data_IF_461968365808
#
_entry.id   IF_461968365808
#
_cell.length_a   1.000
_cell.length_b   1.000
_cell.length_c   1.000
_cell.angle_alpha   90.00
_cell.angle_beta   90.00
_cell.angle_gamma   90.00
#
_symmetry.space_group_name_H-M   'P 1'
#
loop_
_entity.id
_entity.type
_entity.pdbx_description
1 polymer ?
#
# COMPACT_ATOMS: atom_id res chain seq x y z
N UNK A 1 14.17 11.02 -15.07
CA UNK A 1 14.30 11.36 -13.29
C UNK A 1 15.97 12.01 -13.24
N UNK A 2 15.55 13.31 -13.19
CA UNK A 2 17.01 13.97 -13.45
C UNK A 2 17.95 14.07 -12.32
N UNK A 3 19.06 13.54 -12.14
CA UNK A 3 20.19 13.73 -11.08
C UNK A 3 20.33 15.12 -10.26
N UNK A 4 19.51 15.19 -9.56
CA UNK A 4 19.94 16.72 -9.02
C UNK A 4 21.11 16.50 -8.25
N UNK A 5 22.33 17.01 -8.51
CA UNK A 5 23.38 16.97 -6.87
C UNK A 5 23.17 17.83 -5.40
N UNK A 6 23.35 16.88 -4.96
CA UNK A 6 22.63 17.14 -3.23
C UNK A 6 24.13 17.69 -2.31
N UNK A 7 24.26 18.84 -2.84
CA UNK A 7 25.57 19.61 -1.99
C UNK A 7 25.87 20.02 -0.81
N UNK A 8 24.90 20.50 -0.66
CA UNK A 8 24.67 21.86 0.19
C UNK A 8 23.02 21.44 1.27
N UNK A 9 22.88 21.76 2.54
CA UNK A 9 22.41 21.63 3.38
C UNK A 9 20.63 22.12 2.70
N UNK A 10 20.76 22.94 2.26
CA UNK A 10 19.28 23.39 1.57
C UNK A 10 18.70 22.27 0.16
N UNK A 11 19.79 21.85 -0.47
CA UNK A 11 19.38 20.74 -1.53
C UNK A 11 18.86 19.92 -0.57
N UNK A 12 19.59 19.15 0.37
CA UNK A 12 18.90 18.07 1.36
C UNK A 12 17.65 18.53 1.78
N UNK A 13 17.70 19.59 2.28
CA UNK A 13 15.95 19.89 2.83
C UNK A 13 15.11 20.01 1.84
N UNK A 14 15.54 20.32 0.83
CA UNK A 14 14.50 20.42 -0.58
C UNK A 14 14.34 19.01 -1.38
N UNK A 15 15.26 17.94 -1.30
CA UNK A 15 15.01 16.80 -1.53
C UNK A 15 14.09 15.76 -0.41
N UNK A 16 14.04 16.38 1.01
CA UNK A 16 13.89 15.45 1.94
C UNK A 16 11.82 15.85 1.73
N UNK A 17 11.47 17.34 1.68
CA UNK A 17 10.48 17.98 1.31
C UNK A 17 9.99 17.52 0.54
N UNK A 18 9.94 17.35 -1.06
CA UNK A 18 10.14 16.78 -2.04
C UNK A 18 9.60 15.21 -2.04
N UNK A 19 10.73 14.19 -1.37
CA UNK A 19 10.47 12.82 -1.38
C UNK A 19 9.10 12.73 -0.12
N UNK A 20 9.33 13.70 0.79
CA UNK A 20 7.76 13.57 1.94
C UNK A 20 6.33 13.57 1.16
N UNK A 21 6.55 14.73 0.10
CA UNK A 21 5.34 15.02 -0.68
C UNK A 21 4.88 14.38 -1.31
N UNK A 22 5.71 13.30 -2.38
CA UNK A 22 5.78 12.40 -2.66
C UNK A 22 5.25 11.09 -2.30
N UNK A 23 5.56 10.90 -1.05
CA UNK A 23 5.06 9.52 -0.23
C UNK A 23 3.29 9.91 0.40
N UNK A 24 3.21 11.23 0.12
CA UNK A 24 1.98 11.85 1.22
C UNK A 24 1.05 12.12 -0.07
N UNK A 25 1.25 11.72 -1.37
CA UNK A 25 0.38 11.75 -2.47
C UNK A 25 0.33 10.92 -2.93
N UNK A 26 0.74 9.94 -2.61
CA UNK A 26 1.26 8.54 -3.74
C UNK A 26 0.00 7.99 -3.26
N UNK A 27 -0.80 7.20 -4.56
CA UNK A 27 -2.19 6.59 -4.81
C UNK A 27 -1.58 5.37 -3.63
N UNK A 28 -2.50 4.66 -2.96
CA UNK A 28 -2.08 3.44 -2.27
C UNK A 28 -3.29 2.91 -2.80
N UNK A 29 -3.10 1.43 -3.34
CA UNK A 29 -4.23 0.84 -4.16
C UNK A 29 -4.81 -0.25 -3.20
N UNK A 30 -4.45 -0.09 -2.21
CA UNK A 30 -5.30 -1.72 -1.17
C UNK A 30 -6.10 -0.47 -0.21
N UNK A 31 -5.63 0.42 -0.02
CA UNK A 31 -5.98 1.37 0.84
C UNK A 31 -7.42 2.33 0.19
N UNK A 32 -7.44 2.08 -1.30
CA UNK A 32 -8.22 3.46 -2.42
C UNK A 32 -7.55 4.90 -1.93
N UNK A 33 -6.74 5.51 -1.02
CA UNK A 33 -6.45 7.02 -0.62
C UNK A 33 -4.80 6.96 -0.86
N UNK A 34 -4.53 8.24 -0.56
CA UNK A 34 -3.37 8.96 -0.11
C UNK A 34 -3.00 8.43 0.92
N UNK A 35 -1.93 8.31 1.26
CA UNK A 35 -1.41 8.34 3.09
C UNK A 35 -1.94 9.78 4.11
N UNK A 36 -1.71 10.70 2.92
CA UNK A 36 -2.56 12.46 3.60
C UNK A 36 -4.04 11.92 3.55
N UNK A 37 -4.37 11.68 2.53
CA UNK A 37 -6.17 11.31 2.55
C UNK A 37 -6.66 10.85 3.88
N UNK A 38 -5.44 9.50 4.61
CA UNK A 38 -5.85 9.06 5.38
C UNK A 38 -6.02 9.40 6.44
N UNK A 39 -4.91 10.10 6.32
CA UNK A 39 -4.46 10.86 7.79
C UNK A 39 -5.48 11.94 7.97
N UNK A 40 -5.76 13.02 6.99
CA UNK A 40 -5.67 14.71 7.18
C UNK A 40 -7.38 14.42 6.65
N UNK A 41 -8.16 13.42 6.16
CA UNK A 41 -9.29 13.80 5.33
C UNK A 41 -9.67 14.68 4.01
N UNK A 42 -8.03 15.17 3.60
CA UNK A 42 -8.44 15.48 2.10
C UNK A 42 -7.21 15.86 1.38
N UNK A 43 -7.72 16.06 0.23
CA UNK A 43 -6.47 15.67 -0.85
C UNK A 43 -5.06 16.93 -1.01
N UNK A 44 -3.92 16.41 -0.89
CA UNK A 44 -3.09 17.16 -0.72
C UNK A 44 -2.73 18.03 -2.36
N UNK A 45 -3.14 17.64 -3.22
CA UNK A 45 -3.22 18.68 -4.63
C UNK A 45 -4.27 19.14 -4.69
N UNK A 46 -5.67 18.69 -4.56
CA UNK A 46 -6.72 19.49 -4.28
C UNK A 46 -7.27 19.91 -3.44
N UNK A 47 -7.88 21.17 -3.43
CA UNK A 47 -8.74 21.20 -2.18
C UNK A 47 -10.35 20.92 -2.08
N UNK A 48 -10.25 19.22 -1.74
CA UNK A 48 -10.87 18.27 -1.85
C UNK A 48 -11.32 18.01 -0.77
N UNK A 49 -12.50 17.28 -0.11
CA UNK A 49 -12.73 16.44 1.35
C UNK A 49 -12.25 15.11 0.85
N UNK A 50 -11.87 14.37 1.76
CA UNK A 50 -11.54 13.00 1.24
C UNK A 50 -12.20 12.29 2.53
N UNK A 51 -13.70 11.16 1.98
CA UNK A 51 -14.09 10.06 2.64
C UNK A 51 -13.78 8.83 2.37
N UNK A 52 -13.13 8.20 3.43
CA UNK A 52 -12.64 6.54 3.07
C UNK A 52 -13.88 6.61 3.10
N UNK A 53 -14.41 5.10 2.16
CA UNK A 53 -15.18 4.40 2.72
C UNK A 53 -14.83 2.89 2.90
N UNK A 54 -14.86 2.60 4.19
CA UNK A 54 -14.14 1.12 4.86
C UNK A 54 -14.66 0.34 4.70
N UNK A 55 -15.95 0.08 4.40
CA UNK A 55 -16.68 -1.03 4.12
C UNK A 55 -16.29 -1.86 2.84
N UNK A 56 -16.55 -0.94 1.90
CA UNK A 56 -15.80 -0.96 0.80
C UNK A 56 -14.20 -1.27 0.04
N UNK A 57 -13.18 -0.53 0.92
CA UNK A 57 -12.01 -1.43 0.79
C UNK A 57 -11.88 -2.40 1.77
N UNK A 58 -12.66 -2.63 2.54
CA UNK A 58 -12.65 -4.41 3.47
C UNK A 58 -13.31 -5.28 2.62
N UNK A 59 -13.80 -4.83 1.94
CA UNK A 59 -14.63 -5.73 0.59
C UNK A 59 -13.56 -6.01 -0.16
N UNK A 60 -12.77 -5.12 -0.29
CA UNK A 60 -11.77 -5.15 -1.82
C UNK A 60 -10.61 -6.18 -1.52
N UNK A 61 -10.43 -6.00 -0.25
CA UNK A 61 -9.23 -6.80 0.51
C UNK A 61 -9.60 -8.21 1.14
N UNK A 62 -10.80 -8.60 1.36
CA UNK A 62 -11.27 -9.64 1.10
C UNK A 62 -10.75 -10.26 0.02
N UNK A 63 -11.91 -9.92 -0.84
CA UNK A 63 -11.93 -10.11 -2.66
C UNK A 63 -10.50 -10.63 -2.63
N UNK A 64 -9.54 -9.61 -2.79
CA UNK A 64 -8.10 -9.86 -3.04
C UNK A 64 -7.35 -10.96 -2.02
N UNK A 65 -7.64 -11.42 -1.58
CA UNK A 65 -7.11 -12.42 -0.41
C UNK A 65 -7.78 -13.57 -0.82
N UNK A 66 -9.14 -14.40 -1.17
CA UNK A 66 -9.40 -14.79 -1.75
C UNK A 66 -8.99 -15.10 -3.28
N UNK A 67 -8.96 -14.39 -4.16
CA UNK A 67 -8.07 -14.40 -5.27
C UNK A 67 -6.48 -14.91 -5.09
N UNK A 68 -6.15 -14.43 -4.36
CA UNK A 68 -4.24 -15.18 -4.15
C UNK A 68 -4.80 -16.22 -3.50
N UNK A 69 -4.99 -16.73 -2.36
CA UNK A 69 -5.32 -18.18 -2.22
C UNK A 69 -6.34 -18.39 -2.75
N UNK A 70 -7.11 -18.61 -3.72
CA UNK A 70 -7.41 -19.51 -5.13
C UNK A 70 -6.00 -20.17 -5.83
N UNK A 71 -5.42 -18.28 -6.30
CA UNK A 71 -3.84 -18.88 -7.49
C UNK A 71 -3.40 -20.00 -6.70
N UNK A 72 -3.00 -19.63 -5.75
CA UNK A 72 -2.19 -20.51 -4.92
C UNK A 72 -1.97 -21.68 -4.43
N UNK A 73 -3.39 -22.17 -4.30
CA UNK A 73 -3.96 -23.28 -4.01
C UNK A 73 -4.21 -24.21 -5.35
N UNK A 74 -4.56 -23.07 -5.88
CA UNK A 74 -4.65 -23.90 -7.56
C UNK A 74 -3.67 -24.80 -8.24
N UNK A 75 -2.40 -25.34 -7.18
CA UNK A 75 -1.73 -25.91 -7.24
C UNK A 75 -0.82 -26.44 -6.30
N UNK A 76 -1.74 -26.35 -4.99
CA UNK A 76 -1.38 -27.43 -3.89
C UNK A 76 -1.83 -28.37 -4.37
N UNK A 77 -0.94 -29.80 -3.84
CA UNK A 77 -0.93 -30.90 -3.94
C UNK A 77 -2.13 -31.75 -2.70
N UNK A 78 -2.89 -32.40 -3.42
CA UNK A 78 -3.76 -33.27 -2.35
C UNK A 78 -2.88 -34.15 -1.28
N UNK A 79 -3.10 -33.15 -0.27
CA UNK A 79 -1.93 -34.26 0.83
C UNK A 79 -2.90 -34.02 2.06
N UNK A 80 -2.85 -35.00 3.16
CA UNK A 80 -3.42 -35.41 4.40
C UNK A 80 -2.38 -35.49 4.97
N UNK A 81 -2.17 -34.60 5.93
CA UNK A 81 -1.05 -34.81 6.89
C UNK A 81 -1.22 -35.88 8.23
N UNK A 82 -0.02 -36.06 8.73
CA UNK A 82 0.71 -37.18 9.15
C UNK A 82 0.51 -36.64 10.40
N UNK A 83 0.72 -37.37 12.08
CA UNK A 83 1.53 -37.19 13.03
C UNK A 83 2.64 -37.13 12.72
N UNK A 84 3.89 -36.17 13.07
CA UNK A 84 5.48 -35.75 12.64
C UNK A 84 5.69 -34.72 11.17
N UNK A 85 4.58 -34.98 10.50
CA UNK A 85 4.78 -34.00 9.20
C UNK A 85 5.12 -32.76 9.63
N UNK A 86 6.43 -32.31 9.15
CA UNK A 86 6.74 -30.92 9.53
C UNK A 86 5.40 -29.58 8.94
N UNK A 87 5.12 -28.35 9.17
CA UNK A 87 4.49 -27.50 8.56
C UNK A 87 5.54 -26.34 8.95
N UNK A 88 5.60 -25.53 8.01
CA UNK A 88 5.74 -24.28 8.24
C UNK A 88 4.57 -22.90 8.53
N UNK A 89 4.94 -22.82 9.69
CA UNK A 89 4.36 -21.88 10.53
C UNK A 89 4.57 -20.00 10.31
#
# INVERSE_FOLDING_TARGET
MRTQTTNTKDDWAAFLHDATFALRTTYHGMLGASPAQATFGRDMLFDTAHITDWEEQYRRKVEQVAKHNNRENDKRRNWTYTPGDKVLL
#
